data_IF_084210999512
#
_entry.id   IF_084210999512
#
_cell.length_a   1.000
_cell.length_b   1.000
_cell.length_c   1.000
_cell.angle_alpha   90.00
_cell.angle_beta   90.00
_cell.angle_gamma   90.00
#
_symmetry.space_group_name_H-M   'P 1'
#
loop_
_entity.id
_entity.type
_entity.pdbx_description
1 polymer ?
#
# COMPACT_ATOMS: atom_id res chain seq x y z
N UNK A 1 -7.36 19.80 10.82
CA UNK A 1 -8.16 19.26 9.97
C UNK A 1 -9.01 18.31 10.93
N UNK A 2 -10.36 17.70 11.01
CA UNK A 2 -10.89 17.09 11.81
C UNK A 2 -11.01 15.75 11.19
N UNK A 3 -11.52 14.75 11.77
CA UNK A 3 -11.70 13.12 12.03
C UNK A 3 -12.42 13.32 10.86
N UNK A 4 -13.69 13.76 10.41
CA UNK A 4 -14.76 13.12 9.47
C UNK A 4 -13.52 13.82 8.40
N UNK A 5 -13.34 14.97 8.20
CA UNK A 5 -12.83 15.22 6.69
C UNK A 5 -11.19 14.50 6.19
N UNK A 6 -10.62 13.95 7.13
CA UNK A 6 -9.19 13.13 7.39
C UNK A 6 -10.13 11.69 6.34
N UNK A 7 -11.16 11.44 7.06
CA UNK A 7 -11.68 9.77 6.81
C UNK A 7 -11.99 10.16 5.21
N UNK A 8 -13.18 10.99 5.31
CA UNK A 8 -13.37 11.86 3.32
C UNK A 8 -12.12 11.86 2.45
N UNK A 9 -11.32 12.59 2.82
CA UNK A 9 -9.95 12.92 2.03
C UNK A 9 -9.36 11.76 1.47
N UNK A 10 -9.11 10.47 2.84
CA UNK A 10 -8.07 9.50 2.75
C UNK A 10 -8.87 8.30 2.02
N UNK A 11 -10.19 8.23 1.90
CA UNK A 11 -11.01 7.66 1.73
C UNK A 11 -11.10 6.05 2.61
N UNK A 12 -11.05 6.31 3.85
CA UNK A 12 -11.02 5.55 4.46
C UNK A 12 -11.89 4.90 5.75
N UNK A 13 -12.02 3.79 6.08
CA UNK A 13 -13.29 3.51 6.98
C UNK A 13 -13.30 3.84 8.26
N UNK A 14 -13.54 4.20 9.77
CA UNK A 14 -13.54 4.35 10.87
C UNK A 14 -12.41 3.09 11.60
N UNK A 15 -12.31 2.11 11.36
CA UNK A 15 -11.70 0.65 11.76
C UNK A 15 -10.24 1.21 11.37
N UNK A 16 -10.24 1.92 9.95
CA UNK A 16 -8.72 2.07 9.50
C UNK A 16 -8.51 3.40 10.39
N UNK A 17 -9.52 4.69 10.07
CA UNK A 17 -8.51 5.37 11.14
C UNK A 17 -8.15 5.64 12.19
N UNK A 18 -8.82 4.56 13.27
CA UNK A 18 -8.83 4.17 14.62
C UNK A 18 -7.46 3.37 14.60
N UNK A 19 -6.93 2.55 13.70
CA UNK A 19 -5.71 1.60 13.99
C UNK A 19 -3.98 2.60 13.72
N UNK A 20 -4.46 3.62 12.54
CA UNK A 20 -3.77 4.85 12.62
C UNK A 20 -3.64 5.68 12.87
N UNK A 21 -4.36 6.48 12.82
CA UNK A 21 -4.69 7.82 14.02
C UNK A 21 -4.81 6.84 15.67
N UNK A 22 -4.15 7.33 16.61
CA UNK A 22 -4.10 6.88 17.68
C UNK A 22 -5.54 7.15 19.20
N UNK A 23 -6.02 6.58 19.77
CA UNK A 23 -7.03 7.52 20.45
C UNK A 23 -6.40 8.72 21.22
N UNK A 24 -5.32 7.71 21.99
CA UNK A 24 -4.59 8.96 22.99
C UNK A 24 -4.28 10.49 22.43
N UNK A 25 -3.80 10.71 20.85
CA UNK A 25 -3.68 11.97 20.30
C UNK A 25 -5.29 12.30 19.72
N UNK A 26 -6.36 11.86 19.68
CA UNK A 26 -7.96 12.30 19.37
C UNK A 26 -8.69 12.76 20.74
N UNK A 27 -8.51 12.40 21.68
CA UNK A 27 -9.25 12.63 23.19
C UNK A 27 -9.24 14.11 23.72
N UNK A 28 -8.13 14.98 22.84
CA UNK A 28 -7.17 16.45 23.41
C UNK A 28 -6.99 16.95 21.26
N UNK A 29 -7.02 16.31 20.76
CA UNK A 29 -7.00 17.63 19.40
C UNK A 29 -7.81 17.67 18.71
N UNK A 30 -8.94 18.97 18.54
CA UNK A 30 -9.88 19.17 17.86
C UNK A 30 -9.51 19.22 15.91
N UNK A 31 -7.77 19.39 15.80
CA UNK A 31 -7.22 19.57 14.74
C UNK A 31 -6.39 18.33 14.32
N UNK A 32 -5.97 18.39 13.49
CA UNK A 32 -4.80 17.05 13.46
C UNK A 32 -3.92 17.84 12.50
N UNK A 33 -2.42 17.95 12.65
CA UNK A 33 -1.31 18.53 11.74
C UNK A 33 -1.61 18.05 10.28
N UNK A 34 -0.92 18.61 9.18
CA UNK A 34 -0.98 17.88 8.15
C UNK A 34 0.36 17.21 7.19
N UNK A 35 1.39 17.37 8.58
CA UNK A 35 2.68 16.53 8.33
C UNK A 35 2.08 15.30 8.61
N UNK A 36 1.09 14.95 10.22
CA UNK A 36 0.69 13.52 10.53
C UNK A 36 -0.57 13.06 10.08
N UNK A 37 -1.59 13.61 9.40
CA UNK A 37 -1.92 13.30 8.30
C UNK A 37 -1.29 12.67 7.15
N UNK A 38 -0.31 13.11 6.42
CA UNK A 38 0.31 13.07 5.60
C UNK A 38 1.32 11.25 5.81
N UNK A 39 1.83 11.93 6.72
CA UNK A 39 2.53 9.99 7.36
C UNK A 39 1.55 9.12 7.71
N UNK A 40 0.69 9.38 8.02
CA UNK A 40 -0.06 8.06 8.42
C UNK A 40 -0.91 7.67 7.28
N UNK A 41 -1.12 8.96 5.97
CA UNK A 41 -2.15 8.11 4.72
C UNK A 41 -0.90 7.73 3.95
N UNK A 42 0.31 8.01 3.97
CA UNK A 42 1.14 6.82 3.21
C UNK A 42 1.43 5.28 3.65
N UNK A 43 0.93 5.45 5.15
CA UNK A 43 1.55 4.08 5.49
C UNK A 43 0.37 3.51 5.45
N UNK A 44 -0.95 4.00 5.48
CA UNK A 44 -2.29 3.24 4.94
C UNK A 44 -2.12 2.79 3.41
N UNK A 45 -1.60 3.68 2.95
CA UNK A 45 -1.43 3.42 1.16
C UNK A 45 -0.57 2.15 1.20
N UNK A 46 0.43 2.12 1.99
CA UNK A 46 1.66 1.40 1.67
C UNK A 46 1.16 -0.12 2.40
N UNK A 47 0.29 -0.10 3.34
CA UNK A 47 -0.42 -1.39 3.77
C UNK A 47 -1.18 -1.71 2.92
N UNK A 48 -2.17 -1.00 2.24
CA UNK A 48 -3.37 -1.74 0.89
C UNK A 48 -2.04 -2.07 0.09
N UNK A 49 -0.72 -1.67 -0.27
CA UNK A 49 -0.16 -2.47 -1.34
C UNK A 49 0.70 -3.99 -0.51
N UNK A 50 0.09 -4.09 0.64
CA UNK A 50 0.82 -5.30 1.18
C UNK A 50 1.99 -5.47 2.32
N UNK A 51 2.46 -3.92 1.72
CA UNK A 51 4.00 -3.90 2.83
C UNK A 51 3.54 -3.98 4.48
N UNK A 52 4.07 -4.47 5.12
CA UNK A 52 3.72 -4.77 6.82
C UNK A 52 4.45 -3.40 7.67
N UNK A 53 2.89 -2.61 8.60
CA UNK A 53 3.30 -1.81 9.26
C UNK A 53 4.58 -1.74 10.25
N UNK A 54 5.06 -3.00 10.89
CA UNK A 54 6.46 -2.79 11.52
C UNK A 54 7.50 -2.19 11.08
N UNK A 55 7.83 -1.76 9.74
CA UNK A 55 8.71 -1.68 8.95
C UNK A 55 8.34 -0.19 8.48
N UNK A 56 7.30 -0.11 8.07
CA UNK A 56 6.68 1.35 7.87
C UNK A 56 7.15 2.31 8.59
N UNK A 57 6.47 2.36 10.12
CA UNK A 57 6.64 3.01 11.10
C UNK A 57 8.22 3.61 11.46
N UNK A 58 8.64 2.38 11.57
CA UNK A 58 10.50 2.50 12.34
C UNK A 58 11.12 2.61 11.16
N UNK A 59 11.27 2.72 9.99
CA UNK A 59 12.08 2.90 9.00
C UNK A 59 12.02 4.27 8.15
N UNK A 60 10.21 4.40 8.03
CA UNK A 60 10.29 5.99 7.22
C UNK A 60 10.06 6.65 7.90
N UNK A 61 9.62 7.04 9.22
CA UNK A 61 8.81 7.87 10.01
C UNK A 61 9.67 8.14 11.37
N UNK A 62 10.38 7.21 12.05
CA UNK A 62 11.22 8.20 13.25
C UNK A 62 12.47 8.11 12.83
N UNK A 63 12.80 8.15 11.20
CA UNK A 63 14.43 8.78 11.43
C UNK A 63 14.38 9.79 10.93
N UNK A 64 15.39 10.99 11.47
CA UNK A 64 15.68 12.19 11.26
C UNK A 64 16.11 13.08 10.08
N UNK A 65 16.84 11.80 9.34
CA UNK A 65 17.24 12.29 8.01
C UNK A 65 16.70 11.80 7.27
N UNK A 66 15.39 13.16 6.34
CA UNK A 66 14.37 12.55 5.34
C UNK A 66 15.05 12.35 4.27
N UNK A 67 16.31 12.73 3.57
CA UNK A 67 16.91 12.15 2.35
C UNK A 67 17.35 10.79 2.05
N UNK A 68 17.27 9.79 3.70
CA UNK A 68 17.19 8.63 3.74
C UNK A 68 16.52 8.07 3.71
N UNK A 69 15.61 8.39 4.13
CA UNK A 69 14.24 7.89 4.02
C UNK A 69 13.33 7.35 2.86
N UNK A 70 13.57 9.07 1.84
CA UNK A 70 13.33 8.74 0.70
C UNK A 70 13.74 7.72 -0.21
N UNK A 71 15.18 7.70 -0.33
CA UNK A 71 16.11 6.80 -0.67
C UNK A 71 15.86 4.84 -0.63
N UNK A 72 14.92 5.00 0.65
CA UNK A 72 15.02 3.87 1.31
C UNK A 72 13.64 3.19 1.31
N UNK A 73 12.90 4.30 0.93
CA UNK A 73 11.69 4.19 0.29
C UNK A 73 11.44 3.82 -1.13
N UNK A 74 12.57 4.05 -1.84
CA UNK A 74 12.34 3.98 -3.57
C UNK A 74 12.94 2.55 -3.05
N UNK A 75 14.06 2.16 -2.73
CA UNK A 75 14.15 1.26 -2.83
C UNK A 75 13.49 0.08 -2.80
N UNK A 76 12.44 0.11 -1.76
CA UNK A 76 11.31 -0.71 -0.87
C UNK A 76 9.94 -0.74 -2.16
N UNK A 77 10.02 -0.06 -2.70
CA UNK A 77 8.90 0.62 -3.51
C UNK A 77 9.39 -0.24 -5.01
N UNK A 78 10.63 -0.14 -5.42
CA UNK A 78 11.37 -1.15 -6.51
C UNK A 78 11.42 -2.65 -6.36
N UNK A 79 11.75 -2.81 -4.91
CA UNK A 79 11.84 -4.13 -4.69
C UNK A 79 10.42 -5.04 -4.86
N UNK A 80 9.14 -4.48 -3.99
CA UNK A 80 7.82 -4.64 -4.06
C UNK A 80 7.69 -4.65 -6.02
N UNK A 81 7.56 -3.45 -6.57
CA UNK A 81 7.05 -3.64 -7.75
C UNK A 81 7.71 -4.81 -8.95
N UNK A 82 8.98 -5.15 -8.60
CA UNK A 82 9.67 -6.35 -9.35
C UNK A 82 8.95 -7.54 -9.09
N UNK A 83 8.58 -8.16 -7.34
CA UNK A 83 7.83 -9.33 -7.18
C UNK A 83 6.25 -8.77 -7.96
N UNK A 84 5.85 -7.68 -8.11
CA UNK A 84 4.33 -7.70 -8.65
C UNK A 84 5.09 -8.35 -10.52
N UNK A 85 5.73 -7.63 -11.02
CA UNK A 85 5.94 -8.16 -12.29
C UNK A 85 6.19 -9.59 -12.40
N UNK A 86 6.80 -10.31 -11.54
CA UNK A 86 7.20 -11.54 -11.89
C UNK A 86 5.77 -12.74 -12.01
N UNK A 87 5.04 -12.35 -10.72
CA UNK A 87 4.26 -12.77 -10.85
C UNK A 87 2.94 -12.14 -11.97
N UNK A 88 3.08 -10.88 -12.43
CA UNK A 88 2.54 -10.70 -13.63
C UNK A 88 2.98 -12.14 -15.07
N UNK A 89 4.17 -11.83 -14.98
CA UNK A 89 5.52 -12.52 -15.94
C UNK A 89 4.52 -13.92 -15.79
N UNK A 90 3.93 -14.40 -14.44
CA UNK A 90 3.82 -15.95 -13.94
C UNK A 90 2.35 -16.41 -14.74
N UNK A 91 1.54 -15.75 -14.43
CA UNK A 91 0.16 -15.43 -15.10
C UNK A 91 -0.45 -15.86 -16.53
N UNK A 92 0.51 -14.49 -16.82
CA UNK A 92 0.98 -14.92 -18.63
C UNK A 92 1.34 -15.97 -18.99
N UNK A 93 2.26 -16.30 -18.73
CA UNK A 93 2.66 -17.83 -18.70
C UNK A 93 1.23 -18.66 -18.43
N UNK A 94 0.54 -18.94 -17.51
CA UNK A 94 -0.10 -19.40 -17.27
C UNK A 94 -1.30 -19.26 -18.34
N UNK A 95 -1.80 -18.37 -18.67
CA UNK A 95 -2.91 -17.97 -19.52
C UNK A 95 -2.15 -18.70 -20.86
N UNK A 96 -1.25 -18.63 -21.23
CA UNK A 96 -0.45 -18.86 -22.86
C UNK A 96 -0.99 -20.71 -22.57
N UNK A 97 -0.42 -21.08 -21.60
CA UNK A 97 -0.67 -22.36 -21.42
C UNK A 97 -1.93 -22.75 -21.81
N UNK A 98 -3.13 -22.01 -21.65
CA UNK A 98 -4.94 -22.24 -21.23
C UNK A 98 -5.23 -22.40 -22.69
N UNK A 99 -4.33 -21.11 -23.73
CA UNK A 99 -4.81 -20.93 -24.84
C UNK A 99 -4.45 -21.93 -25.59
N UNK A 100 -3.26 -22.92 -25.35
CA UNK A 100 -2.74 -23.89 -26.11
C UNK A 100 -3.75 -24.81 -26.20
N UNK A 101 -4.14 -25.01 -24.89
CA UNK A 101 -5.15 -25.87 -24.25
C UNK A 101 -6.40 -26.47 -25.08
N UNK A 102 -6.86 -24.81 -25.17
CA UNK A 102 -8.28 -24.19 -25.90
C UNK A 102 -8.07 -24.55 -27.72
N UNK A 103 -7.35 -24.11 -27.77
CA UNK A 103 -6.59 -23.96 -29.43
C UNK A 103 -6.55 -25.72 -29.72
N UNK A 104 -5.99 -26.44 -29.40
CA UNK A 104 -5.97 -28.06 -29.42
C UNK A 104 -7.84 -28.73 -29.27
N UNK A 105 -8.35 -28.44 -28.64
CA UNK A 105 -9.85 -29.14 -28.00
C UNK A 105 -10.40 -28.42 -29.55
N UNK A 106 -10.31 -26.75 -29.51
CA UNK A 106 -11.21 -26.43 -31.29
C UNK A 106 -10.81 -27.16 -32.12
N UNK A 107 -9.30 -27.85 -32.72
CA UNK A 107 -9.09 -28.62 -33.47
C UNK A 107 -9.49 -29.84 -33.76
N UNK A 108 -10.27 -29.95 -32.74
CA UNK A 108 -10.59 -31.79 -32.44
C UNK A 108 -12.20 -31.96 -32.85
N UNK A 109 -12.69 -30.50 -32.66
CA UNK A 109 -14.24 -30.01 -33.26
C UNK A 109 -14.48 -29.84 -34.51
N UNK A 110 -13.05 -30.12 -35.30
CA UNK A 110 -13.05 -29.68 -36.84
C UNK A 110 -13.21 -31.08 -37.27
#
# INVERSE_FOLDING_TARGET
MNKEEIMACCCISKDIFNRYFSSEIIENETDFNDDYIRENSLAISLEKKGFTLPNIRKDLILDKNEQDNYERMLIMLQSKRQIVLDKVHDEEQYLSELDYLIFNLRKLQK
#
